data_IF_159273930197
#
_entry.id   IF_159273930197
#
_cell.length_a   1.000
_cell.length_b   1.000
_cell.length_c   1.000
_cell.angle_alpha   90.00
_cell.angle_beta   90.00
_cell.angle_gamma   90.00
#
_symmetry.space_group_name_H-M   'P 1'
#
loop_
_entity.id
_entity.type
_entity.pdbx_description
1 polymer ?
#
# COMPACT_ATOMS: atom_id res chain seq x y z
N UNK A 1 -22.83 -26.47 -1.86
CA UNK A 1 -24.17 -26.80 -3.06
C UNK A 1 -25.22 -25.43 -2.78
N UNK A 2 -24.85 -24.78 -3.16
CA UNK A 2 -25.51 -23.03 -3.12
C UNK A 2 -26.20 -23.32 -4.83
N UNK A 3 -27.60 -23.55 -4.94
CA UNK A 3 -28.37 -23.59 -6.30
C UNK A 3 -28.39 -21.97 -7.09
N UNK A 4 -27.53 -21.55 -7.83
CA UNK A 4 -27.19 -20.44 -8.88
C UNK A 4 -29.39 -20.63 -9.39
N UNK A 5 -29.67 -19.39 -8.53
CA UNK A 5 -31.11 -19.46 -9.69
C UNK A 5 -30.56 -18.44 -10.86
N UNK A 6 -30.60 -19.31 -12.00
CA UNK A 6 -30.24 -18.72 -13.24
C UNK A 6 -31.82 -17.54 -13.11
N UNK A 7 -31.56 -16.74 -13.60
CA UNK A 7 -32.51 -15.92 -14.24
C UNK A 7 -32.63 -16.23 -15.88
N UNK A 8 -33.48 -16.74 -15.97
CA UNK A 8 -33.61 -17.27 -17.74
C UNK A 8 -34.49 -16.32 -18.26
N UNK A 9 -33.81 -15.34 -18.80
CA UNK A 9 -35.17 -14.13 -19.54
C UNK A 9 -35.27 -15.11 -20.93
N UNK A 10 -36.65 -15.98 -20.75
CA UNK A 10 -37.13 -16.18 -22.22
C UNK A 10 -37.80 -15.08 -22.70
N UNK A 11 -37.24 -14.30 -23.53
CA UNK A 11 -38.03 -13.42 -24.58
C UNK A 11 -38.97 -14.12 -25.00
N UNK A 12 -40.30 -14.15 -24.93
CA UNK A 12 -41.16 -14.80 -25.80
C UNK A 12 -41.45 -13.75 -26.92
N UNK A 13 -40.54 -14.20 -27.86
CA UNK A 13 -40.88 -13.36 -29.31
C UNK A 13 -42.34 -13.53 -29.55
N UNK A 14 -43.81 -12.85 -29.25
CA UNK A 14 -44.62 -13.03 -29.87
C UNK A 14 -44.99 -12.77 -31.08
N UNK A 15 -45.12 -13.74 -31.64
CA UNK A 15 -45.58 -13.71 -33.00
C UNK A 15 -46.07 -12.86 -33.62
N UNK A 16 -45.31 -11.76 -34.54
CA UNK A 16 -46.12 -10.73 -34.91
C UNK A 16 -46.93 -10.87 -35.98
N UNK A 17 -47.00 -12.13 -36.93
CA UNK A 17 -47.65 -12.19 -37.77
C UNK A 17 -49.06 -12.99 -37.87
N UNK A 18 -49.51 -13.06 -36.40
CA UNK A 18 -50.84 -13.12 -35.80
C UNK A 18 -52.01 -12.10 -36.21
N UNK A 19 -52.06 -11.01 -36.39
CA UNK A 19 -52.86 -9.48 -36.10
C UNK A 19 -52.91 -9.06 -37.37
N UNK A 20 -52.14 -9.65 -38.26
CA UNK A 20 -52.93 -9.13 -39.72
C UNK A 20 -53.80 -9.91 -40.21
N UNK A 21 -54.31 -10.76 -39.87
CA UNK A 21 -55.87 -11.58 -40.33
C UNK A 21 -57.39 -11.31 -40.12
N UNK A 22 -57.35 -10.24 -39.03
CA UNK A 22 -59.05 -9.99 -38.24
C UNK A 22 -58.99 -8.36 -38.83
N UNK A 23 -58.97 -8.46 -39.83
CA UNK A 23 -59.26 -6.73 -40.79
C UNK A 23 -59.85 -7.06 -41.92
N UNK A 24 -60.75 -7.35 -41.97
CA UNK A 24 -62.19 -7.24 -43.36
C UNK A 24 -63.53 -8.77 -43.45
N UNK A 25 -64.39 -7.75 -42.75
CA UNK A 25 -65.72 -7.89 -42.65
C UNK A 25 -66.45 -6.80 -42.45
N UNK A 26 -67.17 -6.19 -43.54
CA UNK A 26 -68.10 -4.99 -43.03
C UNK A 26 -69.41 -5.83 -42.57
N UNK A 27 -69.66 -5.66 -41.52
CA UNK A 27 -71.04 -6.15 -41.04
C UNK A 27 -71.83 -4.74 -40.32
N UNK A 28 -72.50 -3.80 -41.29
CA UNK A 28 -73.14 -2.77 -40.78
C UNK A 28 -74.46 -3.37 -39.60
N UNK A 29 -73.87 -2.68 -38.70
CA UNK A 29 -74.15 -3.35 -37.36
C UNK A 29 -75.12 -1.97 -36.50
N UNK A 30 -75.71 -1.41 -36.13
CA UNK A 30 -76.02 0.11 -35.69
C UNK A 30 -75.58 0.21 -34.23
N UNK A 31 -74.96 1.59 -34.36
CA UNK A 31 -74.34 1.98 -33.12
C UNK A 31 -75.40 1.81 -31.81
N UNK A 32 -75.27 0.99 -31.10
CA UNK A 32 -75.87 0.95 -29.59
C UNK A 32 -74.97 1.44 -28.63
N UNK A 33 -75.14 2.52 -28.07
CA UNK A 33 -74.16 3.61 -27.08
C UNK A 33 -73.79 3.02 -25.72
N UNK A 34 -74.18 1.65 -25.53
CA UNK A 34 -73.51 1.33 -24.41
C UNK A 34 -72.15 0.82 -24.36
N UNK A 35 -71.41 0.45 -25.13
CA UNK A 35 -70.16 -0.47 -25.01
C UNK A 35 -69.03 0.73 -24.69
N UNK A 36 -68.87 1.97 -25.15
CA UNK A 36 -68.34 2.92 -25.18
C UNK A 36 -68.26 3.41 -23.24
N UNK A 37 -69.34 3.34 -22.86
CA UNK A 37 -68.95 3.99 -21.51
C UNK A 37 -68.02 2.62 -20.37
N UNK A 38 -68.45 1.76 -20.75
CA UNK A 38 -67.09 0.28 -19.92
C UNK A 38 -65.69 0.90 -20.20
N UNK A 39 -65.49 0.91 -21.52
CA UNK A 39 -64.17 1.14 -21.69
C UNK A 39 -63.39 2.41 -21.20
N UNK A 40 -64.27 3.56 -21.04
CA UNK A 40 -64.36 4.85 -20.35
C UNK A 40 -63.81 4.62 -18.38
N UNK A 41 -64.72 3.74 -18.19
CA UNK A 41 -64.51 3.62 -16.63
C UNK A 41 -63.33 2.55 -16.33
N UNK A 42 -62.80 1.43 -17.43
CA UNK A 42 -62.17 0.70 -17.28
C UNK A 42 -60.45 1.30 -17.40
N UNK A 43 -60.45 2.32 -18.43
CA UNK A 43 -59.33 2.98 -18.43
C UNK A 43 -59.21 4.33 -17.01
N UNK A 44 -60.04 4.77 -16.94
CA UNK A 44 -60.13 5.29 -15.78
C UNK A 44 -59.98 4.94 -14.66
N UNK A 45 -60.06 3.67 -14.33
CA UNK A 45 -59.32 2.40 -12.96
C UNK A 45 -58.50 2.41 -12.93
N UNK A 46 -57.92 2.15 -14.39
CA UNK A 46 -56.17 1.43 -14.74
C UNK A 46 -55.38 2.70 -14.40
N UNK A 47 -55.44 4.20 -14.75
CA UNK A 47 -54.88 4.99 -15.06
C UNK A 47 -55.04 5.46 -13.22
N UNK A 48 -56.04 5.46 -12.56
CA UNK A 48 -56.06 5.71 -10.80
C UNK A 48 -55.28 4.94 -10.26
N UNK A 49 -55.31 3.30 -10.30
CA UNK A 49 -54.11 2.58 -9.77
C UNK A 49 -52.88 2.75 -10.19
N UNK A 50 -52.62 3.24 -11.38
CA UNK A 50 -51.20 3.40 -12.19
C UNK A 50 -50.78 4.72 -11.28
N UNK A 51 -51.51 5.52 -10.73
CA UNK A 51 -51.08 6.45 -10.34
C UNK A 51 -50.79 7.03 -8.57
N UNK A 52 -51.90 5.37 -8.60
CA UNK A 52 -51.59 5.07 -6.56
C UNK A 52 -50.24 4.34 -6.66
N UNK A 53 -49.99 3.25 -7.88
CA UNK A 53 -48.60 3.02 -7.18
C UNK A 53 -47.61 3.61 -7.66
N UNK A 54 -47.57 4.49 -8.33
CA UNK A 54 -46.58 5.63 -8.51
C UNK A 54 -46.48 6.51 -7.23
N UNK A 55 -47.72 6.57 -6.73
CA UNK A 55 -47.51 7.81 -5.00
C UNK A 55 -47.34 7.05 -3.91
N UNK A 56 -47.53 5.52 -4.25
CA UNK A 56 -47.22 4.98 -2.78
C UNK A 56 -45.75 4.37 -3.34
N UNK A 57 -45.06 4.10 -4.29
CA UNK A 57 -43.72 3.79 -4.66
C UNK A 57 -42.86 5.22 -4.25
N UNK A 58 -43.07 6.39 -4.67
CA UNK A 58 -42.81 7.97 -4.52
C UNK A 58 -42.71 8.14 -2.65
N UNK A 59 -43.39 7.78 -2.04
CA UNK A 59 -43.86 7.53 -0.51
C UNK A 59 -42.56 6.94 -0.15
N UNK A 60 -42.29 5.77 -0.66
CA UNK A 60 -41.58 4.51 0.28
C UNK A 60 -40.28 5.13 -0.02
N UNK A 61 -39.57 5.22 -1.44
CA UNK A 61 -38.61 5.81 -1.66
C UNK A 61 -38.13 7.50 -1.09
N UNK A 62 -39.11 8.43 -0.58
CA UNK A 62 -39.09 9.99 0.53
C UNK A 62 -38.19 8.70 1.34
N UNK A 63 -39.39 7.96 2.27
CA UNK A 63 -39.29 7.49 3.46
C UNK A 63 -37.92 6.95 3.32
N UNK A 64 -37.46 6.40 2.38
CA UNK A 64 -36.09 5.44 2.11
C UNK A 64 -35.18 6.91 2.51
N UNK A 65 -34.61 7.74 1.40
CA UNK A 65 -33.96 8.29 1.37
C UNK A 65 -33.59 9.44 3.08
N UNK A 66 -34.94 9.63 3.64
CA UNK A 66 -35.15 10.88 4.80
C UNK A 66 -34.38 9.39 6.04
N UNK A 67 -34.16 7.77 5.68
CA UNK A 67 -34.00 6.82 6.42
C UNK A 67 -32.51 6.87 6.53
N UNK A 68 -31.91 7.43 5.26
CA UNK A 68 -30.50 7.44 4.94
C UNK A 68 -30.19 8.41 5.59
N UNK A 69 -30.35 9.92 5.20
CA UNK A 69 -29.79 11.33 5.43
C UNK A 69 -29.94 11.04 7.25
N UNK A 70 -30.66 10.38 7.86
CA UNK A 70 -30.75 10.43 9.45
C UNK A 70 -30.01 9.43 10.11
N UNK A 71 -29.32 8.25 8.76
CA UNK A 71 -28.51 7.65 8.93
C UNK A 71 -26.94 8.25 9.21
N UNK A 72 -27.22 8.74 8.51
CA UNK A 72 -25.82 9.46 8.02
C UNK A 72 -25.66 10.58 8.92
N UNK A 73 -26.51 11.16 9.36
CA UNK A 73 -26.34 12.08 10.48
C UNK A 73 -25.95 11.96 11.83
N UNK A 74 -26.37 10.82 12.42
CA UNK A 74 -26.16 9.49 13.19
C UNK A 74 -24.48 9.40 13.44
N UNK A 75 -23.88 8.85 12.01
CA UNK A 75 -23.21 8.24 11.82
C UNK A 75 -21.81 9.69 12.09
N UNK A 76 -22.06 10.34 11.41
CA UNK A 76 -21.45 11.55 11.42
C UNK A 76 -21.02 12.69 12.64
N UNK A 77 -22.31 12.33 13.69
CA UNK A 77 -22.53 12.64 15.03
C UNK A 77 -21.63 11.97 16.10
N UNK A 78 -21.30 10.69 15.78
CA UNK A 78 -20.20 9.09 15.96
C UNK A 78 -19.07 9.95 16.00
N UNK A 79 -18.85 10.30 14.69
CA UNK A 79 -17.52 10.37 14.39
C UNK A 79 -16.72 12.05 15.26
N UNK A 80 -17.89 12.91 15.45
CA UNK A 80 -17.44 13.97 16.06
C UNK A 80 -17.13 13.80 17.49
N UNK A 81 -17.84 13.09 18.00
CA UNK A 81 -18.02 12.55 19.63
C UNK A 81 -16.52 11.74 19.72
N UNK A 82 -15.82 10.53 18.79
CA UNK A 82 -15.24 10.50 18.78
C UNK A 82 -13.92 10.63 18.48
N UNK A 83 -13.90 11.77 17.50
CA UNK A 83 -12.68 12.51 17.59
C UNK A 83 -12.75 13.59 18.35
N UNK A 84 -13.07 14.14 19.63
CA UNK A 84 -13.32 14.44 20.95
C UNK A 84 -12.22 13.94 21.76
N UNK A 85 -13.03 12.45 21.98
CA UNK A 85 -12.34 11.33 22.69
C UNK A 85 -10.62 11.12 22.52
N UNK A 86 -10.48 11.14 21.32
CA UNK A 86 -9.07 11.08 20.50
C UNK A 86 -8.58 12.20 20.93
N UNK A 87 -8.77 13.45 20.81
CA UNK A 87 -8.12 14.49 21.15
C UNK A 87 -7.75 14.54 22.19
N UNK A 88 -8.74 14.15 23.66
CA UNK A 88 -8.39 13.93 25.03
C UNK A 88 -7.76 13.02 25.51
N UNK A 89 -7.05 11.94 24.63
CA UNK A 89 -5.74 11.29 24.91
C UNK A 89 -4.84 11.85 24.27
N UNK A 90 -4.79 12.49 23.62
CA UNK A 90 -3.56 13.30 22.59
C UNK A 90 -3.51 14.76 22.68
N UNK A 91 -3.39 15.39 24.34
CA UNK A 91 -4.01 17.15 23.79
C UNK A 91 -2.84 17.83 23.55
N UNK A 92 -1.34 16.86 22.68
CA UNK A 92 -0.43 17.98 21.93
C UNK A 92 -0.84 18.26 20.53
N UNK A 93 -1.98 18.01 19.96
CA UNK A 93 -2.58 18.30 18.65
C UNK A 93 -4.02 18.63 18.66
N UNK A 94 -4.30 19.53 17.74
CA UNK A 94 -5.75 20.08 17.61
C UNK A 94 -6.34 19.14 16.51
N UNK A 95 -7.17 18.32 16.74
CA UNK A 95 -7.64 17.06 16.04
C UNK A 95 -9.15 17.12 15.45
N UNK A 96 -9.47 17.65 14.46
CA UNK A 96 -10.66 18.12 13.72
C UNK A 96 -11.16 17.04 13.02
N UNK A 97 -12.39 16.86 12.28
CA UNK A 97 -12.65 15.67 11.75
C UNK A 97 -13.60 16.04 11.09
N UNK A 98 -13.82 16.06 9.16
CA UNK A 98 -15.04 15.93 8.92
C UNK A 98 -15.36 15.16 7.91
N UNK A 99 -16.68 14.40 8.05
CA UNK A 99 -17.59 13.42 7.11
C UNK A 99 -17.26 13.73 5.37
N UNK A 100 -16.81 13.13 4.78
CA UNK A 100 -16.61 13.24 3.45
C UNK A 100 -17.83 12.39 2.61
N UNK A 101 -17.97 11.30 3.24
CA UNK A 101 -18.43 10.17 2.77
C UNK A 101 -18.90 8.82 3.50
N UNK A 102 -19.96 8.75 3.32
CA UNK A 102 -20.53 7.51 4.46
C UNK A 102 -21.62 7.00 3.42
N UNK A 103 -20.77 5.33 2.82
CA UNK A 103 -21.67 4.47 2.45
C UNK A 103 -21.92 2.91 3.22
N UNK A 104 -23.42 2.97 3.15
CA UNK A 104 -23.79 2.18 4.15
C UNK A 104 -24.39 0.83 3.55
N UNK A 105 -24.17 -0.46 3.83
CA UNK A 105 -24.15 -1.88 3.53
C UNK A 105 -25.58 -2.83 4.48
N UNK A 106 -26.73 -2.46 4.69
CA UNK A 106 -27.35 -3.27 5.38
C UNK A 106 -27.16 -2.52 7.11
N UNK A 107 -26.91 -3.54 7.96
CA UNK A 107 -26.69 -3.13 9.22
C UNK A 107 -25.10 -2.86 9.19
N UNK A 108 -24.02 -2.48 8.30
CA UNK A 108 -22.97 -1.57 8.07
C UNK A 108 -22.64 -0.80 7.51
N UNK A 109 -21.98 0.13 8.03
CA UNK A 109 -21.48 1.30 7.45
C UNK A 109 -19.82 1.89 6.89
N UNK A 110 -19.17 2.12 6.11
CA UNK A 110 -17.80 2.70 6.23
C UNK A 110 -18.09 4.26 5.74
N UNK A 111 -17.79 4.82 6.34
CA UNK A 111 -16.68 6.32 6.59
C UNK A 111 -15.71 6.59 5.82
N UNK A 112 -15.95 7.48 4.85
CA UNK A 112 -14.51 7.98 5.04
C UNK A 112 -14.22 9.73 5.33
N UNK A 113 -13.32 9.88 6.46
CA UNK A 113 -13.21 11.03 7.14
C UNK A 113 -12.00 11.68 6.84
N UNK A 114 -12.23 13.01 6.91
CA UNK A 114 -10.94 13.74 6.55
C UNK A 114 -10.59 14.43 8.11
N UNK A 115 -9.77 13.81 8.29
CA UNK A 115 -9.19 14.03 9.87
C UNK A 115 -8.14 15.37 9.53
N UNK A 116 -7.61 16.16 10.10
CA UNK A 116 -7.29 17.56 10.03
C UNK A 116 -6.46 17.55 11.47
N UNK A 117 -5.13 17.52 11.66
CA UNK A 117 -4.57 17.96 12.42
C UNK A 117 -3.32 19.15 12.67
N UNK A 118 -3.34 19.83 13.41
CA UNK A 118 -2.63 20.77 13.88
C UNK A 118 -1.06 21.06 14.32
N UNK A 119 -0.20 20.64 14.22
CA UNK A 119 0.74 20.28 14.81
C UNK A 119 1.23 21.75 15.71
N UNK A 120 1.84 21.74 17.07
CA UNK A 120 2.42 22.37 17.85
C UNK A 120 3.01 23.74 17.31
N UNK A 121 3.50 23.93 16.07
CA UNK A 121 4.53 24.47 15.30
C UNK A 121 3.21 25.39 14.19
N UNK A 122 2.07 24.49 14.10
CA UNK A 122 0.82 25.48 13.49
C UNK A 122 0.59 25.11 12.14
N UNK A 123 1.21 24.01 11.48
CA UNK A 123 1.36 22.91 10.58
C UNK A 123 -0.11 22.53 10.58
N UNK A 124 -0.78 22.52 9.36
CA UNK A 124 -2.26 21.70 9.19
C UNK A 124 -1.67 20.79 8.01
N UNK A 125 -2.07 19.46 8.97
CA UNK A 125 -1.75 18.06 7.74
C UNK A 125 -3.11 17.65 8.19
N UNK A 126 -3.67 17.31 6.83
CA UNK A 126 -4.91 16.92 6.88
C UNK A 126 -4.73 15.49 5.84
N UNK A 127 -5.57 14.14 6.34
CA UNK A 127 -5.65 12.81 5.91
C UNK A 127 -6.52 12.03 6.03
N UNK A 128 -6.84 11.54 5.15
CA UNK A 128 -8.48 10.55 5.17
C UNK A 128 -8.02 9.42 5.96
N UNK A 129 -8.95 8.75 6.59
CA UNK A 129 -9.36 7.77 7.51
C UNK A 129 -10.60 6.91 6.55
N UNK A 130 -10.50 5.89 7.02
CA UNK A 130 -11.80 4.91 6.99
C UNK A 130 -12.21 4.77 8.15
N UNK A 131 -13.47 4.57 8.57
CA UNK A 131 -14.13 3.76 9.62
C UNK A 131 -14.55 2.97 9.67
N UNK A 132 -15.25 1.85 10.37
CA UNK A 132 -15.91 1.21 9.87
C UNK A 132 -17.05 1.20 10.90
N UNK A 133 -18.26 1.22 11.18
CA UNK A 133 -19.62 0.88 11.98
C UNK A 133 -20.29 -0.50 11.65
N UNK A 134 -20.82 -0.62 12.57
CA UNK A 134 -21.79 -1.64 12.47
C UNK A 134 -23.19 -1.12 13.59
N UNK A 135 -23.87 -1.46 12.91
CA UNK A 135 -25.82 -0.99 13.72
C UNK A 135 -26.13 -2.40 14.20
N UNK A 136 -26.01 -2.12 15.67
CA UNK A 136 -26.43 -3.37 17.03
C UNK A 136 -27.85 -2.43 17.59
N UNK A 137 -28.80 -3.13 18.54
CA UNK A 137 -29.85 -2.78 19.30
C UNK A 137 -29.46 -1.72 20.18
N UNK A 138 -28.39 -1.60 20.66
CA UNK A 138 -27.66 0.02 20.99
C UNK A 138 -27.31 1.01 20.31
N UNK A 139 -27.45 1.04 19.12
CA UNK A 139 -27.03 1.75 18.33
C UNK A 139 -25.56 1.71 16.89
N UNK A 140 -25.09 2.45 16.65
CA UNK A 140 -23.63 2.19 15.99
C UNK A 140 -22.47 2.06 16.90
N UNK A 141 -21.83 0.92 16.56
CA UNK A 141 -20.37 0.81 16.92
C UNK A 141 -19.33 0.98 16.46
N UNK A 142 -18.25 1.18 16.58
CA UNK A 142 -16.59 1.24 15.82
C UNK A 142 -16.30 -0.41 15.80
N UNK A 143 -16.08 -0.93 14.29
CA UNK A 143 -15.40 -2.56 14.09
C UNK A 143 -14.41 -2.08 13.46
N UNK A 144 -14.14 -2.96 13.43
CA UNK A 144 -12.77 -3.34 12.36
C UNK A 144 -13.27 -3.23 10.76
N UNK A 145 -12.71 -3.18 9.82
CA UNK A 145 -12.86 -3.03 8.55
C UNK A 145 -13.54 -4.26 8.12
N UNK A 146 -14.67 -3.99 7.09
CA UNK A 146 -15.55 -5.02 6.90
C UNK A 146 -15.60 -5.35 5.43
N UNK A 147 -14.74 -6.79 4.98
CA UNK A 147 -14.55 -6.77 4.21
C UNK A 147 -15.68 -6.51 2.90
N UNK A 148 -16.96 -6.78 2.91
CA UNK A 148 -17.90 -6.46 1.84
C UNK A 148 -17.67 -4.72 1.69
N UNK A 149 -16.94 -4.04 2.09
CA UNK A 149 -17.08 -2.68 1.49
C UNK A 149 -15.70 -2.41 0.30
N UNK A 150 -15.00 -3.58 0.27
CA UNK A 150 -13.68 -3.26 -0.50
C UNK A 150 -14.29 -3.80 -1.82
N UNK A 151 -15.37 -4.16 -2.27
CA UNK A 151 -15.99 -4.54 -3.80
C UNK A 151 -15.36 -6.23 -3.69
N UNK A 152 -15.16 -6.52 -5.42
CA UNK A 152 -14.90 -7.67 -6.09
C UNK A 152 -13.48 -8.04 -5.81
N UNK A 153 -12.95 -9.35 -5.58
CA UNK A 153 -11.47 -9.51 -5.76
C UNK A 153 -10.97 -9.57 -7.35
N UNK A 154 -10.32 -8.89 -7.25
CA UNK A 154 -9.24 -8.57 -8.93
C UNK A 154 -7.39 -8.91 -8.80
N UNK A 155 -6.85 -8.81 -10.03
CA UNK A 155 -5.96 -9.31 -9.99
C UNK A 155 -5.22 -8.71 -11.17
N UNK A 156 -3.58 -8.32 -10.84
CA UNK A 156 -3.01 -8.08 -11.81
C UNK A 156 -1.76 -8.67 -11.85
N UNK A 157 -1.37 -9.00 -12.97
CA UNK A 157 0.11 -9.45 -13.14
C UNK A 157 1.39 -8.93 -13.68
N UNK A 158 2.15 -8.51 -13.47
CA UNK A 158 3.47 -8.40 -14.03
C UNK A 158 4.39 -9.20 -14.55
N UNK A 159 6.05 -9.26 -15.16
CA UNK A 159 6.42 -10.10 -15.32
C UNK A 159 7.01 -10.85 -14.16
N UNK A 160 6.91 -10.56 -12.90
CA UNK A 160 7.66 -11.12 -11.49
C UNK A 160 6.83 -10.93 -10.22
N UNK A 161 5.40 -10.28 -10.80
CA UNK A 161 4.47 -10.22 -9.70
C UNK A 161 3.32 -10.52 -9.68
N UNK A 162 2.19 -10.95 -9.30
CA UNK A 162 0.90 -11.39 -9.09
C UNK A 162 0.59 -10.98 -8.12
N UNK A 163 -0.43 -9.64 -8.19
CA UNK A 163 -1.08 -8.76 -7.21
C UNK A 163 -2.41 -9.57 -7.08
N UNK A 164 -3.12 -9.83 -5.92
CA UNK A 164 -4.05 -10.21 -5.49
C UNK A 164 -4.52 -9.24 -4.37
N UNK A 165 -5.94 -8.29 -5.13
CA UNK A 165 -6.47 -7.41 -4.31
C UNK A 165 -8.09 -7.01 -4.21
N UNK A 166 -8.57 -6.59 -3.62
CA UNK A 166 -9.96 -5.74 -3.81
C UNK A 166 -10.22 -4.69 -4.75
N UNK A 167 -11.39 -4.24 -5.40
CA UNK A 167 -11.78 -3.43 -6.46
C UNK A 167 -11.43 -1.88 -5.47
N UNK A 168 -11.42 -1.82 -4.27
CA UNK A 168 -11.34 -0.30 -3.89
C UNK A 168 -9.71 -0.10 -3.81
N UNK A 169 -9.00 -0.96 -3.86
CA UNK A 169 -7.52 -0.90 -3.42
C UNK A 169 -6.86 -0.62 -5.26
N UNK A 170 -7.57 -1.21 -6.18
CA UNK A 170 -7.07 -0.87 -7.24
C UNK A 170 -6.00 0.19 -7.72
N UNK A 171 -6.49 1.70 -7.72
CA UNK A 171 -6.04 2.41 -8.02
C UNK A 171 -4.60 2.61 -7.11
N UNK A 172 -4.42 2.59 -6.24
CA UNK A 172 -2.95 2.16 -5.31
C UNK A 172 -2.01 0.95 -6.17
N UNK A 173 -2.60 -0.24 -6.08
CA UNK A 173 -2.27 -0.79 -6.55
C UNK A 173 -1.89 -0.97 -8.23
N UNK A 174 -2.97 -0.56 -9.43
CA UNK A 174 -1.98 0.07 -10.40
C UNK A 174 -0.85 0.99 -10.58
N UNK A 175 -1.25 1.86 -9.73
CA UNK A 175 0.38 2.76 -9.61
C UNK A 175 1.52 2.09 -8.63
N UNK A 176 1.52 1.04 -8.12
CA UNK A 176 2.76 0.48 -7.59
C UNK A 176 3.25 -0.98 -8.36
N UNK A 177 2.07 -1.40 -8.99
CA UNK A 177 2.67 -2.60 -9.56
C UNK A 177 3.91 -2.60 -10.95
N UNK A 178 3.71 -1.88 -11.59
CA UNK A 178 4.93 -1.29 -12.42
C UNK A 178 6.60 -1.52 -11.76
N UNK A 179 6.29 -0.34 -11.20
CA UNK A 179 7.72 0.26 -10.47
C UNK A 179 8.07 -0.75 -9.51
N UNK A 180 7.31 -1.71 -8.64
CA UNK A 180 7.35 -2.41 -7.56
C UNK A 180 8.20 -3.76 -8.47
N UNK A 181 7.49 -4.30 -9.92
CA UNK A 181 7.96 -5.43 -10.85
C UNK A 181 9.39 -4.91 -10.87
N UNK A 182 9.48 -4.24 -11.60
CA UNK A 182 11.13 -3.26 -12.04
C UNK A 182 12.35 -3.15 -10.86
N UNK A 183 11.80 -2.94 -9.22
CA UNK A 183 12.50 -3.05 -8.50
C UNK A 183 13.08 -4.26 -8.13
N UNK A 184 11.74 -5.17 -8.26
CA UNK A 184 12.19 -6.73 -7.90
C UNK A 184 13.23 -7.19 -8.96
N UNK A 185 13.02 -6.89 -10.66
CA UNK A 185 14.06 -7.46 -11.59
C UNK A 185 15.83 -6.86 -10.61
N UNK A 186 15.39 -5.36 -10.89
CA UNK A 186 16.57 -5.02 -10.49
C UNK A 186 17.36 -5.43 -9.17
N UNK A 187 16.63 -5.31 -8.17
CA UNK A 187 17.20 -6.12 -6.40
C UNK A 187 17.12 -7.80 -6.79
N UNK A 188 17.30 -8.34 -7.82
CA UNK A 188 17.63 -9.96 -8.21
C UNK A 188 18.92 -9.60 -8.84
N UNK A 189 19.17 -8.96 -10.00
CA UNK A 189 20.41 -8.78 -10.74
C UNK A 189 21.47 -8.58 -9.38
N UNK A 190 21.11 -7.53 -8.82
CA UNK A 190 21.69 -6.74 -7.14
C UNK A 190 22.26 -7.69 -6.58
N UNK A 191 21.38 -9.03 -6.14
CA UNK A 191 21.80 -9.87 -5.22
C UNK A 191 22.35 -11.01 -5.97
N UNK A 192 22.77 -11.13 -7.36
CA UNK A 192 23.32 -12.44 -8.19
C UNK A 192 22.56 -13.79 -8.12
N UNK A 193 20.60 -12.79 -7.86
CA UNK A 193 19.49 -14.17 -8.10
C UNK A 193 19.59 -14.12 -9.54
N UNK A 194 18.93 -15.64 -9.77
CA UNK A 194 18.60 -15.74 -11.13
C UNK A 194 17.12 -14.90 -11.70
N UNK A 195 17.20 -14.63 -12.93
CA UNK A 195 15.98 -14.18 -12.98
C UNK A 195 14.94 -15.30 -13.05
N UNK A 196 13.05 -14.75 -12.71
CA UNK A 196 12.63 -16.03 -12.47
C UNK A 196 12.09 -16.40 -14.15
N UNK A 197 11.94 -17.69 -13.74
CA UNK A 197 11.37 -18.19 -15.33
C UNK A 197 9.60 -17.51 -15.95
N UNK A 198 9.19 -17.69 -17.03
CA UNK A 198 8.12 -16.95 -17.29
C UNK A 198 6.91 -17.32 -17.09
N UNK A 199 7.18 -18.57 -16.35
CA UNK A 199 5.84 -18.94 -15.28
C UNK A 199 5.72 -18.78 -13.68
N UNK A 200 7.03 -17.74 -13.13
CA UNK A 200 6.82 -18.30 -11.78
C UNK A 200 7.03 -16.48 -11.23
N UNK A 201 6.52 -16.50 -10.59
CA UNK A 201 6.16 -15.08 -10.24
C UNK A 201 6.16 -15.39 -8.45
N UNK A 202 5.86 -13.82 -7.86
CA UNK A 202 5.89 -13.69 -6.36
C UNK A 202 4.26 -13.28 -5.92
N UNK A 203 3.63 -13.76 -5.22
CA UNK A 203 2.57 -13.49 -4.85
C UNK A 203 2.60 -12.26 -4.43
N UNK A 204 1.61 -11.38 -4.43
CA UNK A 204 1.70 -10.31 -3.37
C UNK A 204 -0.10 -9.80 -3.23
N UNK A 205 -0.35 -10.57 -1.68
CA UNK A 205 -1.24 -10.12 -1.29
C UNK A 205 -2.01 -8.88 -0.48
N UNK A 206 -3.65 -8.26 -0.98
CA UNK A 206 -3.55 -6.85 -0.29
C UNK A 206 -5.00 -7.21 0.33
N UNK A 207 -4.79 -7.09 1.73
CA UNK A 207 -5.68 -7.55 2.44
C UNK A 207 -6.37 -6.60 3.29
N UNK A 208 -7.66 -6.23 2.87
CA UNK A 208 -8.72 -5.48 3.94
C UNK A 208 -8.76 -5.23 5.03
N UNK A 209 -7.29 -5.38 5.92
CA UNK A 209 -7.38 -5.45 7.09
C UNK A 209 -5.78 -4.86 7.58
N UNK A 210 -5.72 -4.07 8.69
CA UNK A 210 -4.26 -4.25 8.87
C UNK A 210 -3.38 -5.19 9.76
N UNK A 211 -2.31 -5.75 8.49
CA UNK A 211 -1.66 -6.51 8.82
C UNK A 211 -0.13 -6.03 9.29
N UNK A 212 0.99 -6.72 9.89
CA UNK A 212 2.08 -6.53 9.94
C UNK A 212 2.46 -6.40 8.44
N UNK A 213 3.46 -6.29 7.94
CA UNK A 213 4.45 -6.43 6.83
C UNK A 213 5.04 -8.05 6.66
N UNK A 214 3.70 -8.79 6.64
CA UNK A 214 4.48 -10.51 6.54
C UNK A 214 5.24 -10.97 5.16
N UNK A 215 5.93 -11.77 5.42
CA UNK A 215 6.28 -12.75 4.29
C UNK A 215 5.61 -14.27 4.84
N UNK A 216 4.92 -14.97 4.17
CA UNK A 216 4.08 -16.22 4.36
C UNK A 216 5.64 -17.47 3.93
N UNK A 217 5.32 -18.69 4.75
CA UNK A 217 6.12 -19.31 4.59
C UNK A 217 6.20 -20.09 2.89
N UNK A 218 5.17 -19.71 2.31
CA UNK A 218 5.50 -19.94 0.76
C UNK A 218 5.73 -18.68 0.05
N UNK A 219 6.54 -18.07 0.55
CA UNK A 219 6.76 -16.38 0.39
C UNK A 219 6.01 -15.64 0.09
N UNK A 220 4.74 -15.78 -0.31
CA UNK A 220 3.64 -14.78 -0.85
C UNK A 220 3.59 -13.20 0.44
N UNK A 221 3.48 -12.52 -0.28
CA UNK A 221 3.86 -10.85 0.10
C UNK A 221 2.85 -10.87 0.81
N UNK A 222 2.24 -10.60 2.16
CA UNK A 222 0.65 -9.93 2.57
C UNK A 222 1.04 -8.56 3.16
N UNK A 223 -0.26 -7.63 2.56
CA UNK A 223 0.68 -6.35 2.98
C UNK A 223 -1.37 -6.09 3.13
N UNK A 224 -1.09 -4.76 3.67
CA UNK A 224 -2.10 -4.04 4.32
C UNK A 224 -2.84 -3.08 3.14
N UNK A 225 -4.30 -3.03 2.90
CA UNK A 225 -4.59 -2.05 2.23
C UNK A 225 -4.48 -0.68 2.36
N UNK A 226 -3.70 -0.39 0.94
CA UNK A 226 -3.69 1.00 1.68
C UNK A 226 -4.58 2.26 2.14
N UNK A 227 -5.37 2.04 1.80
CA UNK A 227 -6.31 2.81 2.39
C UNK A 227 -6.59 2.54 4.16
N UNK A 228 -6.32 1.70 4.64
CA UNK A 228 -6.02 1.51 5.91
C UNK A 228 -4.74 1.95 6.48
N UNK A 229 -3.75 2.28 5.74
CA UNK A 229 -2.95 3.00 7.12
C UNK A 229 -3.00 4.38 6.84
N UNK A 230 -2.26 4.84 8.43
CA UNK A 230 -2.40 5.38 9.18
C UNK A 230 -1.19 6.67 8.20
N UNK A 231 -1.68 8.01 8.21
CA UNK A 231 -0.66 8.25 7.14
C UNK A 231 -0.26 9.92 8.39
N UNK A 232 -0.60 10.14 9.46
CA UNK A 232 -0.61 10.71 10.17
C UNK A 232 -0.05 12.19 9.41
N UNK A 233 -0.95 12.61 8.64
CA UNK A 233 -0.93 13.78 7.65
C UNK A 233 -0.16 14.26 6.82
N UNK A 234 1.50 13.36 6.65
CA UNK A 234 2.35 13.83 6.11
C UNK A 234 2.53 13.12 5.14
N UNK A 235 2.38 11.62 4.95
CA UNK A 235 2.88 11.20 3.23
C UNK A 235 1.71 10.59 2.41
N UNK A 236 1.99 10.15 1.60
CA UNK A 236 0.90 9.45 0.44
C UNK A 236 1.20 8.05 0.75
N UNK A 237 -0.31 7.49 0.45
CA UNK A 237 -0.77 6.04 0.95
C UNK A 237 -0.03 5.46 0.16
N UNK A 238 0.20 6.00 -1.32
CA UNK A 238 1.00 5.41 -3.18
C UNK A 238 2.40 4.77 -2.06
N UNK A 239 3.26 5.84 -1.94
CA UNK A 239 4.70 5.82 -1.30
C UNK A 239 4.37 4.86 -0.06
N UNK A 240 3.70 5.20 0.84
CA UNK A 240 3.81 4.23 2.02
C UNK A 240 3.23 2.27 1.77
N UNK A 241 2.43 2.51 0.71
CA UNK A 241 2.86 1.13 0.25
C UNK A 241 3.52 0.40 -0.37
N UNK A 242 4.24 1.78 -1.51
CA UNK A 242 5.81 0.89 -2.34
C UNK A 242 6.76 0.97 -1.56
N UNK A 243 7.23 1.64 0.04
CA UNK A 243 7.59 1.01 0.74
C UNK A 243 7.80 0.02 1.75
N UNK A 244 6.46 -0.39 1.87
CA UNK A 244 6.46 -1.37 3.02
C UNK A 244 6.68 -2.85 1.61
N UNK A 245 6.29 -2.60 0.46
CA UNK A 245 6.50 -3.70 -0.44
C UNK A 245 7.47 -3.90 -0.99
N UNK A 246 8.68 -3.00 -0.91
CA UNK A 246 9.79 -2.85 -1.64
C UNK A 246 10.79 -3.37 -0.21
N UNK A 247 10.17 -3.02 1.20
CA UNK A 247 10.84 -3.81 2.19
C UNK A 247 10.23 -5.31 2.39
N UNK A 248 9.54 -5.52 2.07
CA UNK A 248 8.80 -7.09 1.89
C UNK A 248 9.61 -7.83 1.21
N UNK A 249 9.56 -7.34 -0.31
CA UNK A 249 11.05 -7.52 -1.62
C UNK A 249 12.39 -8.29 -1.36
N UNK A 250 12.75 -7.37 -1.03
CA UNK A 250 13.98 -7.11 0.17
C UNK A 250 14.43 -8.13 0.80
N UNK A 251 13.19 -8.48 1.84
CA UNK A 251 13.22 -9.63 2.85
C UNK A 251 13.26 -10.59 2.24
N UNK A 252 12.65 -10.83 1.23
CA UNK A 252 12.43 -12.51 0.38
C UNK A 252 13.51 -12.87 -0.28
N UNK A 253 14.22 -11.68 -0.95
CA UNK A 253 15.19 -11.72 -2.07
C UNK A 253 16.19 -11.84 -1.51
N UNK A 254 16.50 -11.74 -0.01
CA UNK A 254 17.99 -11.29 0.31
C UNK A 254 17.75 -13.30 1.18
N UNK A 255 16.61 -13.28 1.98
CA UNK A 255 16.42 -14.91 2.22
C UNK A 255 16.70 -15.94 1.41
N UNK A 256 15.90 -15.49 -0.37
CA UNK A 256 16.80 -16.64 -0.77
C UNK A 256 18.04 -16.79 -1.59
N UNK A 257 18.45 -15.34 -1.45
CA UNK A 257 20.21 -15.29 -1.89
C UNK A 257 20.92 -15.58 -0.70
N UNK A 258 20.57 -15.65 0.99
CA UNK A 258 21.17 -16.58 1.92
C UNK A 258 21.13 -18.35 1.69
N UNK A 259 20.21 -18.16 1.07
CA UNK A 259 19.66 -20.29 1.22
C UNK A 259 20.34 -20.25 -0.18
N UNK A 260 20.59 -19.93 -1.13
CA UNK A 260 21.70 -19.96 -2.64
C UNK A 260 22.91 -19.89 -1.99
N UNK A 261 23.71 -19.02 -1.04
CA UNK A 261 24.55 -18.76 -0.69
C UNK A 261 25.60 -19.30 -0.03
N UNK A 262 24.43 -19.92 0.98
CA UNK A 262 24.61 -20.66 2.29
C UNK A 262 25.72 -20.01 3.46
N UNK A 263 25.17 -18.85 3.39
CA UNK A 263 25.48 -17.61 4.32
C UNK A 263 25.32 -18.20 5.75
N UNK A 264 26.73 -17.93 6.29
CA UNK A 264 26.94 -18.60 7.84
C UNK A 264 26.47 -17.42 8.98
N UNK A 265 25.20 -18.01 9.66
CA UNK A 265 25.03 -17.03 10.59
C UNK A 265 25.83 -16.62 11.20
N UNK A 266 26.95 -16.28 11.37
CA UNK A 266 28.11 -15.50 11.52
C UNK A 266 28.11 -14.12 10.95
N UNK A 267 27.37 -13.81 9.69
CA UNK A 267 27.83 -12.98 9.19
C UNK A 267 26.54 -12.48 8.64
N UNK A 268 24.99 -12.40 9.51
CA UNK A 268 23.52 -12.19 10.13
C UNK A 268 23.82 -10.61 9.79
N UNK A 269 24.25 -9.86 10.80
CA UNK A 269 24.73 -8.27 11.16
C UNK A 269 25.04 -7.76 10.08
N UNK A 270 25.69 -8.54 8.94
CA UNK A 270 26.04 -7.28 7.28
C UNK A 270 24.62 -7.55 6.78
N UNK A 271 24.20 -9.18 6.51
CA UNK A 271 23.14 -9.21 5.94
C UNK A 271 21.69 -8.51 6.25
N UNK A 272 21.63 -8.15 7.78
CA UNK A 272 20.76 -6.81 8.01
C UNK A 272 21.26 -5.48 7.82
N UNK A 273 22.44 -5.44 8.12
CA UNK A 273 22.65 -3.72 7.34
C UNK A 273 22.77 -3.78 5.73
N UNK A 274 23.21 -5.00 4.80
CA UNK A 274 22.64 -4.93 3.50
C UNK A 274 21.21 -4.46 3.07
N UNK A 275 20.01 -5.39 4.06
CA UNK A 275 18.50 -5.59 3.64
C UNK A 275 18.39 -3.73 4.09
N UNK A 276 18.63 -2.87 5.21
CA UNK A 276 18.31 -2.10 5.53
C UNK A 276 19.24 -1.04 4.48
N UNK A 277 19.83 -1.13 4.13
CA UNK A 277 20.75 -0.55 2.50
C UNK A 277 19.96 -0.27 1.68
N UNK A 278 19.72 -1.85 1.47
CA UNK A 278 18.50 -1.53 -0.15
C UNK A 278 17.14 -1.22 -0.02
N UNK A 279 16.84 -1.33 1.47
CA UNK A 279 15.31 -0.37 1.81
C UNK A 279 15.47 0.90 1.56
N UNK A 280 16.65 1.59 2.24
CA UNK A 280 16.99 3.10 2.33
C UNK A 280 17.41 3.56 0.65
N UNK A 281 17.59 2.96 -0.20
CA UNK A 281 18.37 2.78 -1.59
C UNK A 281 16.99 2.60 -2.88
N UNK A 282 15.89 2.33 -2.49
CA UNK A 282 14.96 1.49 -3.17
C UNK A 282 14.44 2.38 -4.48
N UNK A 283 14.31 3.59 -4.69
CA UNK A 283 13.91 4.78 -5.60
C UNK A 283 15.05 5.22 -6.42
N UNK A 284 16.44 4.67 -5.64
CA UNK A 284 18.23 4.98 -6.86
C UNK A 284 18.66 3.83 -7.39
N UNK A 285 18.16 2.35 -6.29
CA UNK A 285 18.99 1.55 -6.44
C UNK A 285 19.71 0.94 -8.54
N UNK A 286 17.98 1.41 -9.04
CA UNK A 286 18.01 1.40 -10.82
C UNK A 286 19.06 1.97 -10.73
N UNK A 287 19.74 3.79 -10.64
CA UNK A 287 20.58 4.35 -11.16
C UNK A 287 22.12 4.18 -10.25
N UNK A 288 21.95 3.20 -9.33
CA UNK A 288 23.13 3.01 -8.16
C UNK A 288 23.43 1.96 -9.07
N UNK A 289 23.01 1.06 -9.40
CA UNK A 289 23.19 -0.10 -10.01
C UNK A 289 23.63 -0.13 -11.50
N UNK A 290 23.53 0.88 -12.40
CA UNK A 290 23.91 0.90 -13.27
C UNK A 290 25.02 2.17 -13.82
N UNK A 291 24.71 3.15 -13.06
CA UNK A 291 25.63 3.84 -13.45
C UNK A 291 26.92 4.26 -12.58
N UNK A 292 26.98 3.42 -10.87
CA UNK A 292 27.81 3.24 -10.20
C UNK A 292 27.80 4.90 -9.95
N UNK A 293 26.51 5.75 -9.45
CA UNK A 293 26.72 7.07 -9.10
C UNK A 293 27.22 6.88 -7.87
N UNK A 294 27.33 8.20 -7.14
CA UNK A 294 27.30 7.83 -5.53
C UNK A 294 25.98 8.51 -5.25
N UNK A 295 25.23 7.54 -4.39
CA UNK A 295 24.32 8.25 -3.94
C UNK A 295 24.30 8.83 -3.00
N UNK A 296 24.06 10.53 -3.23
CA UNK A 296 24.37 11.25 -1.75
C UNK A 296 22.93 10.82 -0.79
N UNK A 297 23.12 10.02 0.17
CA UNK A 297 22.34 10.26 0.91
C UNK A 297 22.62 11.63 1.39
N UNK A 298 21.27 12.08 1.83
CA UNK A 298 21.00 13.57 2.83
C UNK A 298 21.76 13.29 4.05
N UNK A 299 22.95 13.16 4.20
CA UNK A 299 23.93 12.19 5.61
C UNK A 299 24.04 13.70 6.34
N UNK A 300 23.34 14.54 6.28
CA UNK A 300 23.17 16.10 7.14
C UNK A 300 24.33 16.35 8.46
N UNK A 301 25.15 16.36 8.99
CA UNK A 301 26.20 16.63 9.87
C UNK A 301 26.40 15.30 10.73
N UNK A 302 26.13 13.77 10.10
CA UNK A 302 26.24 12.72 10.41
C UNK A 302 28.40 12.61 9.88
N UNK A 303 28.19 12.84 8.22
CA UNK A 303 29.56 12.63 7.76
C UNK A 303 30.55 13.28 8.78
N UNK A 304 30.69 13.93 9.73
CA UNK A 304 32.10 14.36 10.03
C UNK A 304 32.23 13.37 11.49
N UNK A 305 31.33 12.82 12.18
CA UNK A 305 32.00 11.97 13.33
C UNK A 305 32.14 10.85 13.41
N UNK A 306 31.86 9.72 12.11
CA UNK A 306 32.12 8.34 11.81
C UNK A 306 33.20 7.67 11.08
N UNK A 307 34.46 8.54 10.67
CA UNK A 307 34.95 8.17 9.64
C UNK A 307 36.32 7.34 10.27
N UNK A 308 36.02 7.12 11.27
CA UNK A 308 37.49 5.87 12.07
C UNK A 308 36.78 4.51 12.53
N UNK A 309 35.29 3.79 12.58
CA UNK A 309 35.09 3.62 12.89
C UNK A 309 34.97 2.01 12.12
N UNK A 310 35.69 0.84 12.49
CA UNK A 310 35.45 -0.37 11.49
C UNK A 310 34.05 -1.33 12.44
N UNK A 311 33.50 -1.42 11.20
CA UNK A 311 31.50 -2.06 12.02
C UNK A 311 31.93 -3.75 12.54
N UNK A 312 32.98 -3.67 12.32
CA UNK A 312 33.18 -5.53 12.84
C UNK A 312 34.19 -5.51 14.21
N UNK A 313 34.61 -4.65 14.30
CA UNK A 313 35.27 -4.94 15.41
C UNK A 313 34.65 -3.70 16.42
N UNK A 314 33.48 -2.85 16.56
CA UNK A 314 32.90 -2.59 17.68
C UNK A 314 31.72 -3.24 17.96
N UNK A 315 31.29 -3.73 16.80
CA UNK A 315 30.09 -4.57 17.33
C UNK A 315 30.45 -5.64 18.44
N UNK A 316 31.09 -6.34 18.49
CA UNK A 316 31.43 -7.07 19.54
C UNK A 316 31.72 -6.35 20.91
N UNK A 317 32.66 -5.02 20.68
CA UNK A 317 33.11 -4.98 22.15
C UNK A 317 32.58 -4.00 22.65
N UNK A 318 31.47 -3.28 23.01
CA UNK A 318 31.18 -2.52 23.68
C UNK A 318 29.85 -2.89 24.26
N UNK A 319 29.23 -3.87 24.44
CA UNK A 319 28.08 -4.13 25.16
C UNK A 319 27.85 -3.73 26.70
N UNK A 320 28.53 -3.25 27.74
CA UNK A 320 28.68 -2.64 28.87
C UNK A 320 28.23 -0.97 29.35
N UNK A 321 27.61 -0.28 28.53
CA UNK A 321 27.46 1.18 28.69
C UNK A 321 25.78 1.10 28.70
N UNK A 322 24.71 1.50 29.76
CA UNK A 322 23.52 1.65 29.90
C UNK A 322 23.24 2.79 28.95
N UNK A 323 22.53 3.54 28.27
CA UNK A 323 21.87 4.49 27.50
C UNK A 323 22.82 4.53 26.28
N UNK A 324 23.52 3.87 25.94
CA UNK A 324 24.12 4.07 24.83
C UNK A 324 24.12 3.22 23.46
N UNK A 325 22.39 2.80 24.02
CA UNK A 325 22.38 1.65 22.72
C UNK A 325 21.84 1.97 21.37
N UNK A 326 20.88 2.98 21.38
CA UNK A 326 20.22 4.11 20.55
C UNK A 326 21.58 4.46 19.45
N UNK A 327 22.20 5.25 20.21
CA UNK A 327 23.30 6.21 19.50
C UNK A 327 24.35 4.98 18.54
N UNK A 328 24.37 4.35 19.40
CA UNK A 328 25.03 2.83 18.46
C UNK A 328 24.20 2.13 17.62
N UNK A 329 23.49 1.94 18.10
CA UNK A 329 22.80 0.88 16.62
C UNK A 329 22.29 2.09 15.51
N UNK A 330 22.32 3.33 15.26
CA UNK A 330 22.00 4.59 14.85
C UNK A 330 23.64 4.36 14.13
N UNK A 331 24.54 4.84 14.56
CA UNK A 331 25.70 4.73 14.26
C UNK A 331 26.69 3.75 13.14
N UNK A 332 26.25 2.30 13.92
CA UNK A 332 26.60 1.37 13.21
C UNK A 332 25.57 1.02 11.82
N UNK A 333 24.14 0.98 11.75
CA UNK A 333 23.76 1.64 10.41
C UNK A 333 24.09 1.81 10.03
N UNK A 334 24.74 3.61 10.10
CA UNK A 334 25.24 4.88 9.18
C UNK A 334 26.63 4.52 8.38
N UNK A 335 27.32 3.46 9.43
CA UNK A 335 29.11 3.16 8.95
C UNK A 335 28.36 2.07 8.46
N UNK A 336 27.51 0.98 8.18
CA UNK A 336 27.24 -0.26 7.51
C UNK A 336 26.47 0.29 5.94
N UNK A 337 25.70 1.39 6.15
CA UNK A 337 25.27 2.18 4.81
C UNK A 337 26.77 2.78 4.22
N UNK A 338 27.53 3.56 4.71
CA UNK A 338 28.62 4.21 4.06
C UNK A 338 29.37 2.83 3.28
N UNK A 339 29.85 1.52 4.23
CA UNK A 339 30.16 0.40 3.66
C UNK A 339 29.71 0.16 2.42
N UNK A 340 28.48 0.05 2.10
CA UNK A 340 28.08 -0.69 1.12
C UNK A 340 27.73 0.87 -0.20
N UNK A 341 27.76 1.67 0.30
CA UNK A 341 27.57 2.60 -0.38
C UNK A 341 29.04 3.16 -1.37
N UNK A 342 29.72 3.03 -0.50
CA UNK A 342 31.85 3.01 -1.14
C UNK A 342 31.70 1.64 -1.80
N UNK A 343 31.42 0.48 -1.63
CA UNK A 343 31.86 -0.40 -2.30
C UNK A 343 30.99 -0.64 -3.70
N UNK A 344 29.54 -0.28 -3.65
CA UNK A 344 28.80 0.24 -4.91
C UNK A 344 29.65 0.75 -5.88
N UNK A 345 29.75 2.10 -5.30
CA UNK A 345 30.85 2.97 -6.13
C UNK A 345 31.83 2.81 -6.74
N UNK A 346 33.03 2.25 -5.55
CA UNK A 346 33.93 1.48 -6.24
C UNK A 346 34.08 -0.14 -7.30
N UNK A 347 33.42 -0.57 -6.91
CA UNK A 347 32.88 -2.11 -7.29
C UNK A 347 32.37 -2.50 -7.97
N UNK A 348 31.19 -1.39 -8.46
CA UNK A 348 30.41 -1.79 -9.11
C UNK A 348 29.11 -2.73 -8.92
N UNK A 349 28.18 -3.12 -9.07
CA UNK A 349 26.92 -3.75 -8.95
C UNK A 349 27.52 -5.45 -8.42
N UNK A 350 28.17 -6.10 -8.46
CA UNK A 350 28.85 -7.42 -8.53
C UNK A 350 29.66 -7.36 -7.57
N UNK A 351 29.67 -6.41 -6.78
CA UNK A 351 30.35 -6.44 -5.41
C UNK A 351 29.57 -6.80 -4.50
N UNK A 352 28.29 -7.17 -4.49
CA UNK A 352 27.18 -7.45 -3.40
C UNK A 352 27.18 -8.64 -3.82
N UNK A 353 26.51 -9.54 -4.87
CA UNK A 353 26.89 -10.92 -4.93
C UNK A 353 28.32 -11.82 -4.65
N UNK A 354 29.54 -11.19 -4.71
CA UNK A 354 30.67 -11.96 -4.49
C UNK A 354 30.97 -11.29 -2.76
N UNK A 355 30.24 -10.73 -2.19
CA UNK A 355 30.14 -10.66 -0.72
C UNK A 355 29.45 -11.89 -0.18
N UNK A 356 28.16 -11.55 -0.57
CA UNK A 356 27.33 -12.81 -0.23
C UNK A 356 27.86 -14.14 -0.38
N UNK A 357 28.40 -14.58 -1.59
CA UNK A 357 28.89 -15.62 -1.94
C UNK A 357 29.99 -16.08 -0.77
N UNK A 358 30.81 -15.17 -0.50
CA UNK A 358 31.96 -15.25 0.45
C UNK A 358 31.68 -15.39 1.68
N UNK A 359 30.33 -14.75 2.25
CA UNK A 359 29.98 -15.39 3.31
C UNK A 359 29.53 -16.63 4.01
N UNK A 360 29.59 -17.38 2.35
CA UNK A 360 29.04 -18.85 2.39
C UNK A 360 30.15 -19.46 3.05
N UNK A 361 31.20 -19.51 2.25
CA UNK A 361 32.19 -20.04 2.37
C UNK A 361 33.11 -19.79 3.42
N UNK A 362 33.25 -18.83 4.24
CA UNK A 362 34.48 -18.05 5.00
C UNK A 362 33.96 -17.61 6.20
N UNK A 363 34.64 -17.72 7.49
CA UNK A 363 34.77 -17.76 8.78
C UNK A 363 35.05 -16.38 9.09
N UNK A 364 36.40 -15.74 8.52
CA UNK A 364 36.64 -14.39 8.74
C UNK A 364 36.41 -13.26 8.01
N UNK A 365 36.61 -12.13 8.72
CA UNK A 365 36.09 -11.05 7.97
C UNK A 365 37.30 -10.51 6.64
N UNK A 366 38.57 -11.34 7.56
CA UNK A 366 39.81 -10.94 6.55
C UNK A 366 40.12 -12.05 5.40
N UNK A 367 39.71 -13.30 5.22
CA UNK A 367 38.55 -14.14 4.28
C UNK A 367 37.91 -14.34 3.62
N UNK A 368 36.98 -13.57 3.98
CA UNK A 368 35.55 -12.51 3.45
C UNK A 368 36.04 -11.92 2.41
N UNK A 369 36.74 -10.97 2.80
CA UNK A 369 36.93 -9.67 1.62
C UNK A 369 38.29 -10.28 0.89
N UNK A 370 39.01 -10.73 1.02
CA UNK A 370 40.43 -11.69 0.16
C UNK A 370 39.30 -12.62 -0.84
N UNK A 371 38.74 -13.65 -0.19
CA UNK A 371 37.66 -14.20 -1.55
C UNK A 371 36.71 -13.77 -2.18
N UNK A 372 36.59 -12.38 -1.73
CA UNK A 372 35.33 -11.61 -2.25
C UNK A 372 35.52 -10.79 -3.36
N UNK A 373 37.21 -9.85 -2.93
CA UNK A 373 37.56 -8.93 -3.62
C UNK A 373 39.07 -8.85 -4.26
N UNK A 374 40.25 -10.31 -3.51
CA UNK A 374 41.40 -10.07 -3.73
C UNK A 374 42.08 -9.51 -3.35
N UNK A 375 42.13 -8.52 -2.08
CA UNK A 375 42.74 -7.22 -1.11
C UNK A 375 42.39 -7.44 0.17
N UNK A 376 43.46 -6.62 0.77
CA UNK A 376 43.51 -7.23 2.14
C UNK A 376 42.50 -5.92 2.88
N UNK A 377 41.62 -6.16 3.93
CA UNK A 377 41.23 -5.13 4.81
C UNK A 377 41.86 -4.12 4.78
N UNK A 378 42.95 -4.15 5.21
CA UNK A 378 43.86 -2.41 5.02
C UNK A 378 43.31 -1.78 4.02
N UNK A 379 43.38 -2.81 2.95
CA UNK A 379 42.96 -2.08 1.56
C UNK A 379 42.00 -1.58 1.36
N UNK A 380 41.05 -2.36 1.14
CA UNK A 380 39.24 -2.00 1.29
C UNK A 380 38.76 -0.72 2.22
N UNK A 381 39.55 -1.06 3.46
CA UNK A 381 39.14 0.12 4.41
C UNK A 381 39.99 1.63 3.51
N UNK A 382 41.31 1.44 3.07
CA UNK A 382 41.90 2.87 2.39
C UNK A 382 40.95 3.14 1.52
N UNK A 383 40.25 2.39 0.38
CA UNK A 383 39.16 2.21 -0.49
C UNK A 383 38.40 3.21 -0.25
N UNK A 384 37.63 2.51 0.84
CA UNK A 384 35.83 3.36 1.59
C UNK A 384 36.58 5.01 2.09
N UNK A 385 37.59 4.70 3.09
CA UNK A 385 37.69 6.24 3.49
C UNK A 385 38.18 7.41 1.88
N UNK A 386 38.91 6.76 1.05
CA UNK A 386 38.82 7.65 0.16
C UNK A 386 37.80 8.10 -0.68
N UNK A 387 36.60 7.12 -0.57
CA UNK A 387 35.13 7.54 -1.21
C UNK A 387 34.49 8.57 0.10
N UNK A 388 34.50 8.46 0.93
CA UNK A 388 33.83 9.22 2.14
C UNK A 388 34.73 10.24 2.07
N UNK A 389 36.22 10.63 1.77
CA UNK A 389 36.37 12.08 1.59
C UNK A 389 36.47 12.45 0.14
N UNK A 390 36.06 11.99 -0.67
CA UNK A 390 35.38 12.51 -2.19
C UNK A 390 33.90 13.06 -1.43
N UNK A 391 33.09 12.83 -0.85
CA UNK A 391 32.07 12.81 -0.15
C UNK A 391 32.37 14.35 0.45
N UNK A 392 33.11 14.13 1.72
CA UNK A 392 33.29 15.49 1.66
C UNK A 392 34.11 16.72 1.53
N UNK A 393 34.57 16.94 0.31
CA UNK A 393 35.47 17.66 -0.98
C UNK A 393 34.02 18.26 -1.31
N UNK A 394 32.74 17.64 -1.71
CA UNK A 394 31.70 17.90 -2.87
C UNK A 394 31.31 19.22 -2.03
N UNK A 395 31.43 20.42 -1.93
CA UNK A 395 31.08 21.55 -1.17
C UNK A 395 29.42 22.25 -1.90
N UNK A 396 29.25 21.49 -2.88
CA UNK A 396 27.91 22.24 -3.88
C UNK A 396 26.43 22.26 -3.36
N UNK A 397 26.73 21.46 -1.73
CA UNK A 397 25.36 20.87 -1.50
C UNK A 397 24.68 22.27 -0.12
N UNK A 398 25.96 22.85 0.35
CA UNK A 398 26.06 23.78 1.75
C UNK A 398 25.12 24.78 0.95
N UNK A 399 25.70 25.01 0.14
CA UNK A 399 24.98 26.86 -0.16
C UNK A 399 23.44 27.11 -0.32
N UNK A 400 22.77 26.45 -0.71
CA UNK A 400 21.36 25.56 -0.68
C UNK A 400 20.13 25.77 0.83
N UNK A 401 21.66 24.67 1.78
CA UNK A 401 20.58 24.75 2.88
C UNK A 401 20.79 26.16 3.80
N UNK A 402 21.30 26.33 4.09
CA UNK A 402 21.73 28.01 4.62
C UNK A 402 20.83 29.09 4.33
N UNK A 403 20.26 28.94 3.04
CA UNK A 403 18.85 29.99 2.68
C UNK A 403 17.53 28.78 3.31
N UNK A 404 17.37 27.90 3.65
CA UNK A 404 16.14 27.03 4.22
C UNK A 404 16.19 27.24 5.49
N UNK A 405 17.08 27.87 6.12
CA UNK A 405 17.06 27.95 7.76
C UNK A 405 16.93 29.38 8.45
N UNK A 406 16.81 30.20 7.29
CA UNK A 406 17.05 31.67 7.41
C UNK A 406 15.83 32.72 6.98
N UNK A 407 14.63 31.83 7.27
CA UNK A 407 13.46 32.23 7.21
C UNK A 407 11.83 31.82 8.16
#
# INVERSE_FOLDING_TARGET
>A
MRQHTQIEWEILEAEEDAWAEVTLAPATCEPKPVCRQRLVTVFGVAVLLVALVVLVGYRLWQDAEAGIAATEQHVGALVEIETIRQQQSEPASELTAGVQSVDIMGSAAMVRVVMTQTSLLGEVCPHTELLFYRRSSAGWTRTRPIAAFWGKKEAIETSTLHFDFHELDRPYVEAVAGPADSFHRTLRESLGLPPMGATERVSVTVVPRNVSLDVLVDGTLVNSSPLLRDCNGGCERTTKFSAGLQAQLVTRSLQESRVRNHVQPTWEPMVSVLADWLIGHADDLSATMNDGAPVAQDMGTVCRTYLLRCPMTDIAAYSSYPGYGEYRRMADAYAGYQFYDALVADRGPEAIPALLAAFGTEETWSDVVQTAYGVSVEELRAERNAYLQTLCKTPESAADEDSRFAR
#
